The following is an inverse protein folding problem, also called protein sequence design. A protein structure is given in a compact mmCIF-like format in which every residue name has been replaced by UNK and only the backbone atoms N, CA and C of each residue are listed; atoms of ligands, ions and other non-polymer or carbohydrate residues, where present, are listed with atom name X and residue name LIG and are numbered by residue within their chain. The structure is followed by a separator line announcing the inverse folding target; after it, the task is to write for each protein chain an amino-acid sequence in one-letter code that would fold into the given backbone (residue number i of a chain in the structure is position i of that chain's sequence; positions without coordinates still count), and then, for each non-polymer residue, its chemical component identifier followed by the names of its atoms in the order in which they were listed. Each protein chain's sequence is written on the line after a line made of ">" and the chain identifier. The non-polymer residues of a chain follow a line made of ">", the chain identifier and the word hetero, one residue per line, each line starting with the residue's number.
data_IF_931150448416
#
_entry.id   IF_931150448416
#
_cell.length_a   1.000
_cell.length_b   1.000
_cell.length_c   1.000
_cell.angle_alpha   90.00
_cell.angle_beta   90.00
_cell.angle_gamma   90.00
#
_symmetry.space_group_name_H-M   'P 1'
#
loop_
_entity.id
_entity.type
_entity.pdbx_description
1 polymer ?
#
# COMPACT_ATOMS: atom_id res chain seq x y z
N UNK A 1 3.67 -15.15 9.70
CA UNK A 1 2.70 -14.07 8.67
C UNK A 1 1.49 -13.28 9.20
N UNK A 2 1.23 -12.30 9.87
CA UNK A 2 0.00 -11.76 10.43
C UNK A 2 -0.89 -11.66 9.57
N UNK A 3 -2.26 -11.65 10.24
CA UNK A 3 -3.68 -11.96 9.85
C UNK A 3 -4.31 -10.78 8.51
N UNK A 4 -3.47 -10.24 9.12
CA UNK A 4 -4.23 -8.58 7.90
C UNK A 4 -3.11 -8.45 6.54
N UNK A 5 -1.69 -8.99 7.25
CA UNK A 5 -1.06 -9.02 5.24
C UNK A 5 -1.67 -10.34 4.70
N UNK A 6 -2.30 -11.01 5.38
CA UNK A 6 -2.66 -12.00 4.17
C UNK A 6 -4.39 -12.12 4.08
N UNK A 7 -4.87 -11.09 4.62
CA UNK A 7 -6.44 -10.94 4.16
C UNK A 7 -5.84 -9.70 2.81
N UNK A 8 -5.37 -8.76 3.01
CA UNK A 8 -4.26 -7.75 2.16
C UNK A 8 -4.09 -8.43 0.58
N UNK A 9 -3.57 -9.19 0.96
CA UNK A 9 -2.56 -10.06 0.08
C UNK A 9 -4.17 -10.94 -1.05
N UNK A 10 -5.01 -11.58 -0.01
CA UNK A 10 -6.05 -12.35 -0.91
C UNK A 10 -7.21 -11.40 -1.41
N UNK A 11 -7.44 -10.46 -0.97
CA UNK A 11 -8.22 -9.19 -0.96
C UNK A 11 -7.14 -8.98 -2.75
N UNK A 12 -6.17 -8.46 -2.71
CA UNK A 12 -5.52 -7.60 -3.68
C UNK A 12 -5.50 -8.91 -5.13
N UNK A 13 -5.06 -9.71 -4.67
CA UNK A 13 -4.75 -10.75 -5.82
C UNK A 13 -6.13 -11.23 -6.60
N UNK A 14 -7.05 -11.46 -5.92
CA UNK A 14 -8.76 -11.64 -6.69
C UNK A 14 -8.88 -10.44 -7.12
N UNK A 15 -8.93 -8.98 -6.34
CA UNK A 15 -9.66 -7.69 -7.51
C UNK A 15 -8.27 -7.77 -8.87
N UNK A 16 -7.29 -8.18 -8.74
CA UNK A 16 -6.18 -8.23 -9.75
C UNK A 16 -6.90 -8.86 -10.46
N UNK A 17 -6.91 -10.10 -10.60
CA UNK A 17 -7.33 -11.17 -11.42
C UNK A 17 -8.59 -11.01 -12.18
N UNK A 18 -9.87 -10.60 -11.64
CA UNK A 18 -10.93 -10.23 -12.22
C UNK A 18 -10.83 -8.51 -13.00
N UNK A 19 -9.94 -7.65 -12.40
CA UNK A 19 -10.27 -6.67 -12.86
C UNK A 19 -9.04 -6.05 -14.22
N UNK A 20 -7.86 -6.82 -13.52
CA UNK A 20 -6.37 -6.31 -14.66
C UNK A 20 -6.39 -7.40 -15.74
N UNK A 21 -7.29 -8.60 -16.34
CA UNK A 21 -6.80 -9.50 -17.25
C UNK A 21 -6.46 -8.86 -18.48
N UNK A 22 -6.33 -7.55 -18.80
CA UNK A 22 -5.67 -6.67 -20.31
C UNK A 22 -4.47 -7.05 -19.68
N UNK A 23 -3.40 -6.81 -18.25
CA UNK A 23 -2.18 -6.99 -18.10
C UNK A 23 -1.69 -7.88 -17.62
N UNK A 24 -2.29 -9.52 -18.08
CA UNK A 24 -1.93 -10.44 -17.45
C UNK A 24 -0.96 -10.88 -18.76
N UNK A 25 -0.12 -11.88 -17.73
CA UNK A 25 1.19 -12.00 -18.79
C UNK A 25 0.64 -14.13 -18.63
N UNK A 26 0.81 -14.67 -20.31
CA UNK A 26 0.46 -15.83 -19.98
C UNK A 26 1.49 -16.70 -20.86
N UNK A 27 2.12 -17.90 -19.69
CA UNK A 27 3.44 -18.44 -20.81
C UNK A 27 3.12 -19.73 -21.18
N UNK A 28 1.76 -20.15 -20.98
CA UNK A 28 1.40 -21.52 -20.93
C UNK A 28 1.05 -22.10 -20.18
N UNK A 29 2.39 -22.19 -18.71
CA UNK A 29 2.12 -23.09 -17.42
C UNK A 29 1.62 -21.78 -16.14
N UNK A 30 2.08 -20.62 -16.32
CA UNK A 30 1.41 -19.80 -15.56
C UNK A 30 1.29 -18.55 -16.11
N UNK A 31 0.48 -17.62 -15.09
CA UNK A 31 -0.33 -16.78 -15.02
C UNK A 31 0.43 -15.40 -14.18
N UNK A 32 0.76 -14.63 -14.42
CA UNK A 32 1.36 -13.76 -14.07
C UNK A 32 1.13 -12.38 -14.12
N UNK A 33 0.97 -11.43 -13.73
CA UNK A 33 0.92 -9.80 -13.40
C UNK A 33 1.52 -8.98 -13.20
N UNK A 34 1.86 -7.74 -13.00
CA UNK A 34 3.05 -7.15 -12.89
C UNK A 34 2.37 -7.03 -10.97
N UNK A 35 3.77 -6.83 -10.43
CA UNK A 35 3.96 -6.37 -9.12
C UNK A 35 3.38 -5.03 -8.61
N UNK A 36 3.51 -3.95 -9.26
CA UNK A 36 3.05 -2.66 -9.38
C UNK A 36 1.58 -2.96 -8.65
N UNK A 37 0.52 -3.79 -9.32
CA UNK A 37 -1.06 -3.63 -9.11
C UNK A 37 -1.27 -3.95 -7.89
N UNK A 38 -0.80 -5.23 -7.39
CA UNK A 38 -0.33 -5.69 -5.64
C UNK A 38 -0.21 -4.39 -4.82
N UNK A 39 0.63 -3.51 -5.57
CA UNK A 39 1.70 -2.93 -4.28
C UNK A 39 0.70 -0.97 -4.18
N UNK A 40 -0.34 -1.21 -5.75
CA UNK A 40 -1.21 -0.34 -5.85
C UNK A 40 -2.59 -0.51 -4.59
N UNK A 41 -3.07 -1.68 -4.90
CA UNK A 41 -4.12 -1.87 -3.87
C UNK A 41 -3.99 -1.84 -2.96
N UNK A 42 -2.56 -2.34 -2.33
CA UNK A 42 -2.01 -2.26 -0.85
C UNK A 42 -1.91 -0.67 -0.28
N UNK A 43 -1.78 0.59 -1.20
CA UNK A 43 -1.30 1.55 -1.37
C UNK A 43 -2.62 1.88 -0.95
N UNK A 44 -4.03 1.71 -1.34
CA UNK A 44 -5.27 1.86 -1.20
C UNK A 44 -6.27 1.60 -0.60
N UNK A 45 -5.82 0.41 0.59
CA UNK A 45 -6.40 -0.61 1.44
C UNK A 45 -6.18 0.32 2.60
N UNK A 46 -4.50 0.72 2.86
CA UNK A 46 -4.03 1.06 4.17
C UNK A 46 -3.87 2.31 4.59
N UNK A 47 -3.94 3.28 3.06
CA UNK A 47 -4.66 4.76 3.21
C UNK A 47 -5.20 4.98 3.99
N UNK A 48 -6.49 4.60 4.13
CA UNK A 48 -7.54 5.69 4.88
C UNK A 48 -7.50 5.24 6.25
N UNK A 49 -6.74 3.54 6.67
CA UNK A 49 -6.85 3.06 7.85
C UNK A 49 -5.65 4.10 8.55
N UNK A 50 -4.72 4.37 8.25
CA UNK A 50 -3.50 5.51 8.43
C UNK A 50 -4.05 6.30 8.77
N UNK A 51 -4.75 7.38 7.65
CA UNK A 51 -4.80 8.87 7.82
C UNK A 51 -6.36 8.75 9.14
N UNK A 52 -6.39 7.94 9.12
CA UNK A 52 -7.43 7.98 10.47
C UNK A 52 -7.40 8.50 11.44
N UNK A 53 -8.36 9.52 12.11
CA UNK A 53 -7.72 10.59 13.31
C UNK A 53 -7.46 9.69 14.60
N UNK A 54 -8.50 8.04 14.73
CA UNK A 54 -8.13 6.81 15.42
C UNK A 54 -7.14 6.40 14.79
N UNK A 55 -6.13 6.24 15.60
CA UNK A 55 -5.54 4.68 15.37
C UNK A 55 -6.41 3.30 15.90
N UNK A 56 -6.41 2.82 14.22
CA UNK A 56 -6.45 1.86 13.95
C UNK A 56 -5.30 0.48 13.76
N UNK A 57 -4.94 -0.58 15.26
CA UNK A 57 -4.09 -1.23 15.06
C UNK A 57 -4.78 -2.22 13.91
N UNK A 58 -3.20 -2.88 13.07
CA UNK A 58 -3.58 -3.81 12.14
C UNK A 58 -2.66 -5.14 12.47
N UNK A 59 -1.54 -5.52 13.42
CA UNK A 59 -1.42 -6.82 14.03
C UNK A 59 -1.60 -6.41 15.45
N UNK A 60 -1.78 -7.70 16.48
CA UNK A 60 -1.98 -8.09 17.61
C UNK A 60 -0.85 -7.38 18.26
N UNK A 61 -1.39 -6.47 19.27
CA UNK A 61 -0.72 -5.86 20.22
C UNK A 61 0.12 -4.31 19.43
N UNK A 62 -0.45 -4.16 18.12
CA UNK A 62 0.63 -2.81 17.25
C UNK A 62 -0.35 -1.72 18.54
N UNK A 63 0.83 -0.67 18.50
CA UNK A 63 0.43 0.40 19.64
C UNK A 63 0.61 1.72 18.75
N UNK A 64 -0.05 3.05 18.99
CA UNK A 64 0.69 4.31 18.27
C UNK A 64 2.36 4.23 18.24
N UNK A 65 3.12 3.79 19.20
CA UNK A 65 4.33 3.82 19.05
C UNK A 65 5.03 2.52 18.54
N UNK A 66 6.02 3.41 17.26
CA UNK A 66 6.15 2.52 16.18
C UNK A 66 7.71 1.90 16.07
N UNK A 67 8.49 2.36 17.75
CA UNK A 67 9.41 1.90 17.46
C UNK A 67 9.07 0.02 18.82
N UNK A 68 8.04 0.02 19.27
CA UNK A 68 7.82 -1.09 20.08
C UNK A 68 7.98 -2.64 19.28
N UNK A 69 8.66 -2.22 17.90
CA UNK A 69 8.93 -3.64 17.09
C UNK A 69 7.33 -4.52 16.90
N UNK A 70 6.31 -4.28 16.66
CA UNK A 70 5.05 -4.92 16.75
C UNK A 70 4.26 -3.84 15.53
N UNK A 71 4.52 -2.99 14.88
CA UNK A 71 4.37 -2.48 14.22
C UNK A 71 4.44 -2.85 12.53
N UNK A 72 3.01 -2.33 11.70
CA UNK A 72 3.07 -3.15 10.16
C UNK A 72 4.55 -1.68 10.02
N UNK A 73 5.49 -2.33 8.93
CA UNK A 73 6.84 -2.19 8.94
C UNK A 73 6.68 -0.63 7.89
N UNK A 74 5.66 -0.66 6.68
CA UNK A 74 5.64 0.15 5.74
C UNK A 74 4.62 1.20 6.76
N UNK A 75 4.14 1.35 7.55
CA UNK A 75 3.51 2.53 8.60
C UNK A 75 3.65 4.03 8.57
N UNK A 76 5.06 3.80 9.24
CA UNK A 76 6.33 4.77 9.38
C UNK A 76 6.18 5.35 7.76
N UNK A 77 6.08 4.80 6.59
CA UNK A 77 6.46 5.27 5.02
C UNK A 77 5.66 5.70 4.51
N UNK A 78 4.12 5.80 5.07
CA UNK A 78 2.38 6.55 5.01
C UNK A 78 2.93 7.49 5.61
N UNK A 79 3.26 7.83 6.79
CA UNK A 79 3.08 9.01 7.23
C UNK A 79 3.24 10.70 6.88
N UNK A 80 5.15 10.48 5.93
CA UNK A 80 5.02 11.66 4.71
C UNK A 80 3.96 11.95 4.06
N UNK A 81 3.37 10.56 3.15
CA UNK A 81 2.51 10.93 2.07
C UNK A 81 1.71 11.46 2.90
N UNK A 82 0.91 10.98 3.60
CA UNK A 82 -0.45 11.46 4.61
C UNK A 82 -0.45 12.87 5.20
N UNK A 83 0.48 12.98 5.73
CA UNK A 83 1.04 14.64 5.94
C UNK A 83 0.55 15.80 4.84
N UNK A 84 1.18 15.35 3.51
CA UNK A 84 1.04 15.91 2.49
C UNK A 84 0.12 15.67 2.08
N UNK A 85 -0.75 15.07 2.00
CA UNK A 85 -2.19 14.72 1.00
C UNK A 85 -2.76 15.65 2.55
N UNK A 86 -3.19 15.05 3.78
CA UNK A 86 -4.01 15.82 4.09
C UNK A 86 -4.95 16.94 4.05
N UNK A 87 -4.45 18.23 4.32
CA UNK A 87 -4.80 19.78 3.87
C UNK A 87 -5.23 19.87 2.91
N UNK A 88 -4.50 18.82 2.00
CA UNK A 88 -5.12 18.69 -0.06
C UNK A 88 -6.03 17.93 -0.33
N UNK A 89 -7.15 17.90 0.04
CA UNK A 89 -8.28 16.73 -0.08
C UNK A 89 -7.67 15.34 0.14
N UNK A 90 -6.56 14.89 0.92
CA UNK A 90 -6.64 13.32 1.63
C UNK A 90 -6.37 12.49 0.31
N UNK A 91 -7.18 10.93 0.43
CA UNK A 91 -6.98 10.14 -0.26
C UNK A 91 -7.30 10.56 -2.24
N UNK A 92 -8.22 11.13 -2.01
CA UNK A 92 -8.76 11.70 -3.24
C UNK A 92 -7.83 12.38 -4.24
N UNK A 93 -7.55 13.84 -3.66
CA UNK A 93 -6.32 14.27 -4.92
C UNK A 93 -4.83 13.21 -4.45
N UNK A 94 -4.41 12.59 -3.63
CA UNK A 94 -3.35 11.08 -3.34
C UNK A 94 -3.54 10.41 -4.88
N UNK A 95 -4.78 9.73 -4.95
CA UNK A 95 -5.37 8.86 -5.75
C UNK A 95 -4.92 9.60 -7.03
N UNK A 96 -5.78 10.75 -7.28
CA UNK A 96 -5.65 11.49 -8.70
C UNK A 96 -4.38 11.49 -8.92
N UNK A 97 -3.11 12.02 -8.31
CA UNK A 97 -2.15 12.62 -8.82
C UNK A 97 -1.49 11.46 -9.09
N UNK A 98 -1.52 10.05 -8.40
CA UNK A 98 -0.85 8.83 -8.54
C UNK A 98 -1.38 8.28 -9.75
N UNK A 99 -2.99 7.84 -9.98
CA UNK A 99 -3.47 7.32 -11.31
C UNK A 99 -2.96 8.10 -12.45
N UNK A 100 -2.97 9.45 -13.16
CA UNK A 100 -2.27 10.67 -13.47
C UNK A 100 -0.88 10.56 -14.14
N UNK A 101 0.17 10.09 -12.97
CA UNK A 101 1.53 10.60 -12.75
C UNK A 101 1.72 11.80 -13.21
N UNK A 102 0.69 12.55 -12.04
CA UNK A 102 1.08 14.28 -12.07
C UNK A 102 1.56 14.59 -10.65
N UNK A 103 1.97 13.78 -9.74
CA UNK A 103 2.33 13.70 -8.09
C UNK A 103 3.84 14.72 -8.39
N UNK A 104 3.46 15.88 -7.17
CA UNK A 104 4.41 16.93 -7.30
C UNK A 104 5.98 15.96 -6.95
N UNK A 105 6.67 16.89 -7.59
CA UNK A 105 8.06 16.43 -6.98
C UNK A 105 8.96 16.41 -5.91
N UNK A 106 8.07 17.24 -5.10
CA UNK A 106 8.48 17.15 -3.80
C UNK A 106 7.76 16.09 -2.97
N UNK A 107 7.13 15.71 -3.08
CA UNK A 107 5.96 13.95 -2.33
C UNK A 107 7.25 12.70 -3.23
N UNK A 108 7.40 12.82 -4.36
CA UNK A 108 7.77 11.53 -4.98
C UNK A 108 8.88 10.77 -4.49
N UNK A 109 9.92 11.28 -3.55
CA UNK A 109 10.70 10.83 -2.74
C UNK A 109 10.39 9.78 -1.44
N UNK A 110 9.45 10.67 -1.03
CA UNK A 110 8.62 10.17 -0.18
C UNK A 110 7.75 8.30 -0.42
N UNK A 111 7.04 9.22 -1.34
CA UNK A 111 6.28 8.13 -2.79
C UNK A 111 7.17 6.94 -3.08
N UNK A 112 8.34 6.96 -3.26
CA UNK A 112 9.14 6.02 -3.61
C UNK A 112 9.09 5.33 -2.33
N UNK A 113 9.75 5.65 -1.62
CA UNK A 113 10.39 5.08 -0.53
C UNK A 113 8.83 4.19 0.35
N UNK A 114 7.81 4.70 0.33
CA UNK A 114 6.57 3.96 0.79
C UNK A 114 6.45 2.48 -0.29
N UNK A 115 6.07 2.83 -1.49
CA UNK A 115 5.97 1.89 -2.44
C UNK A 115 7.28 1.13 -2.18
N UNK A 116 8.25 1.13 -2.09
CA UNK A 116 9.46 0.34 -1.76
C UNK A 116 9.33 -0.50 -0.56
N UNK A 117 8.64 -0.26 0.09
CA UNK A 117 8.53 -0.01 1.29
C UNK A 117 7.38 -1.44 1.70
N UNK A 118 6.60 -1.40 1.03
CA UNK A 118 4.96 -1.89 0.97
C UNK A 118 5.61 -3.18 -0.02
N UNK A 119 5.98 -3.08 -1.10
CA UNK A 119 7.01 -4.08 -2.38
C UNK A 119 7.59 -4.88 -1.10
N UNK A 120 8.65 -4.67 -0.61
CA UNK A 120 9.62 -5.47 0.39
C UNK A 120 8.73 -6.66 1.16
N UNK A 121 7.42 -5.37 2.10
CA UNK A 121 7.17 -6.73 2.57
C UNK A 121 6.33 -7.58 1.54
N UNK A 122 5.71 -6.79 0.73
CA UNK A 122 4.97 -8.13 -0.30
C UNK A 122 5.73 -9.61 -0.05
N UNK A 123 7.07 -9.15 -0.92
CA UNK A 123 7.72 -10.23 -1.41
C UNK A 123 8.81 -11.12 -0.75
N UNK A 124 8.98 -10.08 0.74
CA UNK A 124 9.77 -11.00 1.78
C UNK A 124 9.19 -11.32 2.96
N UNK A 125 7.70 -11.14 2.75
CA UNK A 125 6.85 -12.03 3.82
C UNK A 125 7.55 -13.29 4.44
N UNK A 126 8.32 -13.21 5.46
CA UNK A 126 8.62 -14.76 5.72
C UNK A 126 7.66 -15.03 7.35
#
# INVERSE_FOLDING_TARGET
>A
ADATYKYALLRGVIEICQQSSHLREDDGDQVSFPLGLLVEKWLLYYYPIFAAPAFIPQKNGETPDQEAGRAVTFRRHFAPVIDYYQDRGGISVFYNDYARGTMPAEIQPAFATLAKAIRNTITKMR
#
